data_IF_394898603746
#
_entry.id   IF_394898603746
#
_cell.length_a   1.000
_cell.length_b   1.000
_cell.length_c   1.000
_cell.angle_alpha   90.00
_cell.angle_beta   90.00
_cell.angle_gamma   90.00
#
_symmetry.space_group_name_H-M   'P 1'
#
loop_
_entity.id
_entity.type
_entity.pdbx_description
1 polymer ?
#
# COMPACT_ATOMS: atom_id res chain seq x y z
N UNK A 1 -15.07 -0.99 -14.82
CA UNK A 1 -15.31 -2.70 -13.36
C UNK A 1 -15.68 -3.63 -13.60
N UNK A 2 -16.92 -3.36 -14.21
CA UNK A 2 -18.17 -4.99 -14.44
C UNK A 2 -17.18 -6.06 -15.16
N UNK A 3 -16.68 -5.52 -16.18
CA UNK A 3 -16.04 -6.20 -17.09
C UNK A 3 -14.69 -7.46 -16.52
N UNK A 4 -13.73 -6.56 -15.26
CA UNK A 4 -12.82 -7.31 -14.92
C UNK A 4 -13.25 -8.31 -14.06
N UNK A 5 -14.34 -8.20 -13.35
CA UNK A 5 -14.46 -9.48 -12.70
C UNK A 5 -15.25 -10.76 -12.85
N UNK A 6 -15.51 -10.27 -14.59
CA UNK A 6 -16.19 -11.00 -14.85
C UNK A 6 -15.18 -12.84 -15.80
N UNK A 7 -13.55 -11.92 -15.74
CA UNK A 7 -12.41 -12.73 -16.53
C UNK A 7 -11.73 -13.36 -15.48
N UNK A 8 -12.06 -12.56 -13.96
CA UNK A 8 -11.51 -13.27 -12.97
C UNK A 8 -11.50 -15.18 -12.64
N UNK A 9 -13.04 -15.50 -12.76
CA UNK A 9 -13.29 -16.78 -12.41
C UNK A 9 -12.59 -17.88 -13.57
N UNK A 10 -12.40 -17.17 -14.70
CA UNK A 10 -11.61 -18.49 -15.33
C UNK A 10 -10.10 -19.50 -14.81
N UNK A 11 -9.58 -18.01 -13.27
CA UNK A 11 -8.15 -18.88 -13.16
C UNK A 11 -8.65 -19.02 -11.83
N UNK A 12 -9.86 -19.46 -10.95
CA UNK A 12 -10.31 -19.94 -10.17
C UNK A 12 -10.08 -21.10 -9.80
N UNK A 13 -9.65 -21.62 -10.59
CA UNK A 13 -9.37 -23.26 -10.68
C UNK A 13 -7.83 -23.48 -10.79
N UNK A 14 -6.68 -22.20 -10.62
CA UNK A 14 -5.57 -22.43 -10.89
C UNK A 14 -4.70 -23.16 -9.57
N UNK A 15 -3.95 -23.45 -9.61
CA UNK A 15 -2.89 -23.74 -8.28
C UNK A 15 -2.51 -22.59 -7.67
N UNK A 16 -2.45 -22.19 -6.60
CA UNK A 16 -2.15 -21.40 -5.87
C UNK A 16 -3.09 -19.82 -5.86
N UNK A 17 -4.27 -19.98 -6.93
CA UNK A 17 -4.75 -18.43 -6.97
C UNK A 17 -5.57 -18.69 -5.38
N UNK A 18 -5.45 -18.09 -4.45
CA UNK A 18 -6.49 -18.10 -3.09
C UNK A 18 -7.28 -16.54 -3.26
N UNK A 19 -8.39 -16.80 -2.80
CA UNK A 19 -9.46 -15.90 -2.64
C UNK A 19 -9.15 -15.29 -0.89
N UNK A 20 -8.04 -14.46 -1.28
CA UNK A 20 -7.93 -14.48 0.20
C UNK A 20 -7.54 -12.40 0.02
N UNK A 21 -7.66 -11.69 0.73
CA UNK A 21 -7.24 -9.90 0.86
C UNK A 21 -6.17 -10.18 1.32
N UNK A 22 -4.83 -9.08 0.74
CA UNK A 22 -3.57 -8.98 1.44
C UNK A 22 -3.77 -8.80 3.02
N UNK A 23 -4.75 -7.80 3.18
CA UNK A 23 -5.13 -7.93 4.81
C UNK A 23 -4.92 -8.92 5.74
N UNK A 24 -6.21 -9.68 5.43
CA UNK A 24 -6.14 -10.99 5.88
C UNK A 24 -4.94 -12.18 5.03
N UNK A 25 -3.93 -11.96 3.79
CA UNK A 25 -2.56 -12.71 4.04
C UNK A 25 -1.96 -12.64 4.93
N UNK A 26 -1.63 -10.88 5.33
CA UNK A 26 -0.09 -10.62 6.56
C UNK A 26 -1.26 -11.47 8.05
N UNK A 27 -2.48 -11.70 8.17
CA UNK A 27 -2.95 -12.31 9.45
C UNK A 27 -2.74 -13.19 9.51
N UNK A 28 -2.37 -14.16 7.83
CA UNK A 28 -1.99 -15.61 7.71
C UNK A 28 -0.73 -15.69 7.99
N UNK A 29 0.10 -14.59 7.49
CA UNK A 29 1.63 -14.69 7.89
C UNK A 29 1.99 -14.68 8.97
N UNK A 30 1.42 -13.47 9.71
CA UNK A 30 1.74 -13.23 11.38
C UNK A 30 1.50 -14.33 12.43
N UNK A 31 0.40 -15.05 11.87
CA UNK A 31 0.38 -16.22 12.59
C UNK A 31 1.20 -17.45 12.41
N UNK A 32 1.79 -17.75 11.26
CA UNK A 32 2.61 -18.67 10.71
C UNK A 32 4.24 -18.57 10.71
N UNK A 33 4.44 -17.11 10.90
CA UNK A 33 5.43 -16.99 10.99
C UNK A 33 6.04 -16.21 12.31
N UNK A 34 5.31 -15.65 12.78
CA UNK A 34 5.37 -15.09 14.16
C UNK A 34 6.37 -13.93 14.52
N UNK A 35 7.81 -14.49 14.99
CA UNK A 35 9.16 -13.58 15.21
C UNK A 35 9.86 -14.14 14.33
N UNK A 36 9.54 -14.36 13.29
CA UNK A 36 10.51 -14.17 12.09
C UNK A 36 10.76 -12.98 11.28
N UNK A 37 11.57 -12.75 10.78
CA UNK A 37 11.59 -11.40 10.39
C UNK A 37 11.15 -11.15 8.84
N UNK A 38 10.41 -10.33 8.33
CA UNK A 38 9.73 -10.43 7.28
C UNK A 38 9.96 -9.10 6.78
N UNK A 39 11.16 -7.77 7.02
CA UNK A 39 11.30 -7.03 6.12
C UNK A 39 12.68 -6.58 6.80
N UNK A 40 13.76 -6.14 6.56
CA UNK A 40 14.85 -5.54 7.04
C UNK A 40 14.83 -3.51 5.72
N UNK A 41 15.35 -3.11 6.68
CA UNK A 41 15.19 -1.56 6.14
C UNK A 41 16.86 -1.30 6.61
N UNK A 42 17.57 -0.10 5.97
CA UNK A 42 18.89 0.16 6.59
C UNK A 42 18.99 0.70 7.87
N UNK A 43 17.73 0.42 8.62
CA UNK A 43 17.99 0.90 9.70
C UNK A 43 17.04 0.58 10.74
N UNK A 44 16.03 -0.43 10.67
CA UNK A 44 15.35 -1.44 11.37
C UNK A 44 15.17 -2.44 10.79
N UNK A 45 14.84 -3.33 11.57
CA UNK A 45 13.98 -5.29 11.11
C UNK A 45 12.50 -4.90 11.72
N UNK A 46 11.85 -5.49 10.81
CA UNK A 46 10.59 -6.19 11.27
C UNK A 46 10.13 -7.44 11.19
N UNK A 47 9.59 -8.40 12.55
CA UNK A 47 8.83 -9.63 12.67
C UNK A 47 7.85 -9.80 11.77
N UNK A 48 7.33 -10.88 11.17
CA UNK A 48 5.92 -10.78 10.77
C UNK A 48 4.61 -10.23 11.91
N UNK A 49 4.92 -10.49 12.60
CA UNK A 49 4.04 -10.20 14.12
C UNK A 49 3.95 -8.78 14.46
N UNK A 50 5.23 -8.21 14.38
CA UNK A 50 5.15 -6.69 14.58
C UNK A 50 4.27 -5.67 13.21
N UNK A 51 5.09 -6.60 12.36
CA UNK A 51 4.68 -5.62 10.95
C UNK A 51 3.00 -5.66 10.95
N UNK A 52 2.16 -7.23 11.37
CA UNK A 52 0.73 -7.00 11.34
C UNK A 52 0.51 -5.94 12.69
N UNK A 53 0.68 -6.03 13.80
CA UNK A 53 0.98 -5.17 14.71
C UNK A 53 0.41 -3.70 14.38
N UNK A 54 2.02 -3.32 13.63
CA UNK A 54 1.91 -2.43 13.54
C UNK A 54 0.82 -1.59 11.79
N UNK A 55 0.68 -2.51 10.89
CA UNK A 55 -0.38 -2.40 10.01
C UNK A 55 -1.84 -2.12 11.00
N UNK A 56 -2.45 -3.33 11.26
CA UNK A 56 -3.29 -3.23 12.49
C UNK A 56 -3.48 -1.56 13.24
N UNK A 57 -2.71 -1.02 13.74
CA UNK A 57 -2.98 0.05 14.25
C UNK A 57 -3.25 1.42 13.61
N UNK A 58 -2.31 1.31 12.33
CA UNK A 58 -2.39 2.21 11.70
C UNK A 58 -3.18 1.92 10.83
N UNK A 59 -3.82 0.99 10.22
CA UNK A 59 -5.31 0.85 9.77
C UNK A 59 -6.56 1.62 10.61
N UNK A 60 -6.69 1.10 11.50
CA UNK A 60 -7.52 2.02 12.67
C UNK A 60 -7.20 3.42 12.76
N UNK A 61 -6.08 4.09 12.61
CA UNK A 61 -5.42 5.40 12.91
C UNK A 61 -6.66 6.09 11.24
N UNK A 62 -5.77 5.35 10.18
CA UNK A 62 -6.58 6.03 9.17
C UNK A 62 -8.03 5.78 9.18
N UNK A 63 -8.77 4.90 9.93
CA UNK A 63 -10.21 5.18 9.42
C UNK A 63 -10.52 5.83 10.77
N UNK A 64 -9.85 6.08 11.40
CA UNK A 64 -10.06 7.40 12.37
C UNK A 64 -10.07 8.62 11.57
N UNK A 65 -9.23 8.80 11.04
CA UNK A 65 -9.11 10.21 10.26
C UNK A 65 -10.12 10.53 9.14
N UNK A 66 -11.08 9.51 9.18
CA UNK A 66 -11.54 9.28 7.95
C UNK A 66 -11.89 8.76 6.60
N UNK A 67 -10.89 7.69 6.48
CA UNK A 67 -10.47 6.82 5.62
C UNK A 67 -11.23 6.32 5.30
N UNK A 68 -11.98 5.19 4.55
CA UNK A 68 -13.12 4.04 4.17
C UNK A 68 -12.50 3.30 3.01
N UNK A 69 -13.38 1.92 3.28
CA UNK A 69 -13.24 0.71 1.91
C UNK A 69 -13.61 2.09 0.75
N UNK A 70 -12.62 1.64 -0.16
CA UNK A 70 -12.83 2.38 -1.35
C UNK A 70 -12.11 3.51 -1.54
N UNK A 71 -11.61 4.37 -0.61
CA UNK A 71 -11.00 5.46 -0.71
C UNK A 71 -9.47 5.64 -1.35
N UNK A 72 -9.31 6.16 -2.00
CA UNK A 72 -8.04 6.14 -2.97
C UNK A 72 -7.04 6.90 -2.51
N UNK A 73 -5.71 6.52 -2.16
CA UNK A 73 -5.22 7.19 -1.23
C UNK A 73 -3.15 7.17 -2.28
N UNK A 74 -2.57 8.58 -1.80
CA UNK A 74 -1.78 8.43 -2.82
C UNK A 74 -1.10 8.00 -1.91
N UNK A 75 0.49 7.29 -2.23
CA UNK A 75 1.22 6.63 -1.56
C UNK A 75 2.40 6.73 -2.05
N UNK A 76 3.62 8.07 -1.60
CA UNK A 76 5.08 8.27 -2.18
C UNK A 76 6.09 8.16 -1.08
N UNK A 77 6.69 6.68 -0.88
CA UNK A 77 7.44 6.96 0.03
C UNK A 77 8.51 5.86 -0.83
N UNK A 78 10.28 5.94 0.01
CA UNK A 78 10.88 5.19 -0.53
C UNK A 78 10.65 3.90 0.53
N UNK A 79 11.51 2.87 -0.72
CA UNK A 79 11.88 1.65 0.38
C UNK A 79 12.36 1.17 1.76
N UNK A 80 10.97 1.49 2.80
CA UNK A 80 11.45 1.43 3.80
C UNK A 80 10.30 0.53 4.96
N UNK A 81 10.56 -0.12 6.03
CA UNK A 81 9.88 -0.75 6.41
C UNK A 81 7.96 -0.07 6.62
N UNK A 82 8.07 1.11 6.82
CA UNK A 82 6.88 2.19 6.62
C UNK A 82 6.13 2.07 5.66
N UNK A 83 6.76 2.13 4.41
CA UNK A 83 6.02 1.74 3.45
C UNK A 83 5.63 0.30 3.16
N UNK A 84 5.55 -0.70 3.86
CA UNK A 84 5.71 -2.16 3.54
C UNK A 84 3.74 -1.96 4.76
N UNK A 85 4.37 -1.46 5.76
CA UNK A 85 3.36 -0.99 7.31
C UNK A 85 1.90 -0.24 6.67
N UNK A 86 2.29 0.51 5.72
CA UNK A 86 1.78 1.94 5.12
C UNK A 86 0.27 0.73 4.13
N UNK A 87 1.12 -0.01 3.18
CA UNK A 87 -0.08 -0.93 1.94
C UNK A 87 -0.29 -1.93 2.66
N UNK A 88 -0.37 -2.68 3.73
CA UNK A 88 -0.86 -3.53 4.40
C UNK A 88 -1.65 -2.57 5.23
N UNK A 89 -1.52 -1.96 6.00
CA UNK A 89 -2.62 -0.68 6.93
C UNK A 89 -4.20 -0.43 6.26
N UNK A 90 -3.66 -0.10 4.51
CA UNK A 90 -4.15 -0.07 4.32
C UNK A 90 -5.40 -1.18 3.19
N UNK A 91 -4.35 -1.68 3.02
CA UNK A 91 -5.26 -3.04 2.35
C UNK A 91 -6.26 -4.07 3.40
N UNK A 92 -6.08 -3.69 5.22
CA UNK A 92 -6.93 -4.20 6.00
C UNK A 92 -8.06 -3.69 6.06
N UNK A 93 -8.49 -1.97 5.81
CA UNK A 93 -9.52 -1.42 6.21
C UNK A 93 -10.00 -1.60 4.27
N UNK A 94 -9.35 -1.73 3.12
CA UNK A 94 -10.05 -2.12 1.86
C UNK A 94 -9.64 -0.24 1.49
N UNK A 95 -8.74 0.50 1.85
CA UNK A 95 -8.59 1.55 0.91
C UNK A 95 -7.37 1.30 -0.29
N UNK A 96 -7.74 2.07 -1.09
CA UNK A 96 -6.73 1.46 -2.07
C UNK A 96 -5.40 2.72 -2.42
N UNK A 97 -4.34 1.99 -2.28
CA UNK A 97 -2.79 3.01 -2.48
C UNK A 97 -2.79 3.23 -3.81
N UNK A 98 -2.43 4.25 -4.45
CA UNK A 98 -1.82 4.83 -5.76
C UNK A 98 0.25 4.80 -5.56
N UNK A 99 0.25 4.06 -6.03
CA UNK A 99 2.28 4.00 -5.95
C UNK A 99 2.74 4.87 -6.73
N UNK A 100 2.82 5.86 -6.00
CA UNK A 100 3.87 6.77 -6.46
C UNK A 100 5.04 6.69 -6.39
N UNK A 101 5.99 6.63 -7.50
CA UNK A 101 7.59 6.45 -7.40
C UNK A 101 8.23 7.86 -6.53
N UNK A 102 9.10 7.70 -5.98
CA UNK A 102 9.57 9.01 -5.73
C UNK A 102 10.18 9.69 -6.50
N UNK A 103 10.52 9.57 -7.46
CA UNK A 103 10.47 10.42 -8.71
C UNK A 103 9.45 11.64 -8.89
N UNK A 104 8.74 11.11 -8.92
CA UNK A 104 7.54 11.72 -9.45
C UNK A 104 7.51 13.14 -8.66
N UNK A 105 6.83 14.31 -9.57
CA UNK A 105 6.34 15.73 -9.05
C UNK A 105 5.53 16.04 -9.41
N UNK A 106 5.13 17.64 -9.01
CA UNK A 106 3.75 17.82 -8.85
C UNK A 106 3.18 18.08 -10.19
N UNK A 107 3.72 18.00 -11.89
CA UNK A 107 3.11 17.59 -12.89
C UNK A 107 2.83 16.36 -13.43
N UNK A 108 3.35 15.32 -12.73
CA UNK A 108 2.56 14.11 -12.96
C UNK A 108 1.64 14.05 -11.51
N UNK A 109 1.50 14.24 -10.29
CA UNK A 109 0.55 14.04 -9.08
C UNK A 109 -0.49 14.77 -10.09
N UNK A 110 -0.19 15.76 -10.27
CA UNK A 110 -1.66 16.71 -10.79
C UNK A 110 -2.49 16.27 -11.63
N UNK A 111 -1.97 15.31 -12.83
CA UNK A 111 -3.09 14.76 -13.73
C UNK A 111 -3.74 13.26 -13.07
N UNK A 112 -2.66 12.71 -12.19
CA UNK A 112 -3.18 11.33 -11.43
C UNK A 112 -4.52 12.08 -10.44
N UNK A 113 -4.07 13.15 -8.96
CA UNK A 113 -5.25 13.24 -8.51
C UNK A 113 -6.41 13.76 -9.26
N UNK A 114 -6.55 14.36 -10.47
CA UNK A 114 -7.55 15.04 -11.39
C UNK A 114 -7.92 13.62 -11.39
N UNK A 115 -7.66 12.30 -12.29
CA UNK A 115 -8.51 11.42 -12.83
C UNK A 115 -8.40 10.45 -11.59
N UNK A 116 -7.73 10.34 -10.32
CA UNK A 116 -8.21 9.25 -9.25
C UNK A 116 -9.02 9.92 -7.82
N UNK A 117 -8.91 11.29 -7.75
CA UNK A 117 -9.66 12.05 -6.56
C UNK A 117 -9.18 11.55 -5.51
N UNK A 118 -8.12 11.35 -4.99
CA UNK A 118 -7.63 10.69 -3.99
C UNK A 118 -8.00 11.23 -2.49
N UNK A 119 -8.55 10.80 -1.46
CA UNK A 119 -8.94 11.37 -0.20
C UNK A 119 -7.81 11.76 0.87
N UNK A 120 -6.12 11.28 0.70
CA UNK A 120 -5.26 11.61 1.55
C UNK A 120 -4.18 11.45 0.40
N UNK A 121 -3.07 11.54 1.17
CA UNK A 121 -1.58 11.48 0.37
C UNK A 121 -0.41 11.25 1.29
N UNK A 122 0.28 10.43 1.67
CA UNK A 122 0.85 9.65 2.00
C UNK A 122 2.44 9.92 1.55
N UNK A 123 2.79 10.95 2.47
CA UNK A 123 4.90 11.02 1.91
C UNK A 123 5.59 10.63 2.72
N UNK A 124 6.87 10.59 2.49
CA UNK A 124 8.38 10.83 3.37
C UNK A 124 7.94 12.55 3.44
N UNK A 125 9.03 12.80 5.31
CA UNK A 125 9.21 14.16 5.21
C UNK A 125 10.30 14.53 4.14
N UNK A 126 11.17 13.81 3.77
CA UNK A 126 12.72 14.56 2.92
C UNK A 126 13.32 13.18 2.72
N UNK A 127 13.50 13.16 1.50
CA UNK A 127 14.35 11.48 0.06
C UNK A 127 15.44 12.31 -0.75
N UNK A 128 16.63 12.00 -0.77
CA UNK A 128 17.73 12.24 -1.18
C UNK A 128 16.82 14.12 -1.50
N UNK A 129 16.99 14.55 -0.19
CA UNK A 129 17.11 15.75 -0.54
C UNK A 129 15.90 16.92 -0.90
N UNK A 130 14.96 16.50 -1.55
CA UNK A 130 13.85 16.87 -1.98
C UNK A 130 12.64 17.03 -0.45
N UNK A 131 12.03 18.19 -0.39
CA UNK A 131 11.19 17.94 0.90
C UNK A 131 9.99 17.73 0.27
N UNK A 132 9.21 16.46 0.25
CA UNK A 132 7.71 16.03 -0.11
C UNK A 132 7.00 16.64 0.65
N UNK A 133 6.81 16.92 2.07
CA UNK A 133 5.64 17.62 2.89
C UNK A 133 5.41 18.92 1.78
N UNK A 134 6.56 19.94 1.46
CA UNK A 134 6.10 21.24 0.94
C UNK A 134 4.62 21.04 -0.18
N UNK A 135 5.66 19.89 -1.12
CA UNK A 135 5.00 19.23 -2.43
C UNK A 135 3.43 18.87 -1.73
N UNK A 136 3.34 18.07 -0.91
CA UNK A 136 2.01 17.42 -0.77
C UNK A 136 1.16 18.47 -0.08
N UNK A 137 1.44 19.71 0.64
CA UNK A 137 0.92 20.30 1.07
C UNK A 137 0.57 21.45 0.48
N UNK A 138 1.62 21.63 -1.11
CA UNK A 138 0.47 22.18 -2.02
C UNK A 138 -0.44 21.25 -2.89
N UNK A 139 -0.41 20.43 -2.93
CA UNK A 139 -1.26 19.84 -3.73
C UNK A 139 -2.79 19.61 -2.91
N UNK A 140 -2.30 19.68 -1.76
CA UNK A 140 -3.48 19.85 -0.47
C UNK A 140 -4.95 20.93 -0.98
N UNK A 141 -3.80 22.00 -0.99
CA UNK A 141 -4.29 23.29 -1.19
C UNK A 141 -4.87 23.53 -2.79
N UNK A 142 -4.35 22.46 -3.65
CA UNK A 142 -4.91 23.04 -4.91
C UNK A 142 -6.19 21.88 -5.50
N UNK A 143 -6.08 20.82 -4.72
CA UNK A 143 -6.96 19.46 -4.93
C UNK A 143 -7.59 19.34 -3.43
N UNK A 144 -8.84 19.88 -3.23
CA UNK A 144 -9.53 19.58 -1.95
C UNK A 144 -10.41 17.85 -1.77
N UNK A 145 -9.98 17.30 -2.91
CA UNK A 145 -10.39 15.83 -2.30
C UNK A 145 -9.19 15.79 -2.00
N UNK A 146 -7.94 15.82 -1.30
CA UNK A 146 -7.18 15.40 -0.41
C UNK A 146 -7.62 16.32 1.16
N UNK A 147 -8.35 15.37 1.76
CA UNK A 147 -8.73 15.65 2.80
C UNK A 147 -7.15 15.54 3.97
N UNK A 148 -6.43 14.51 4.13
CA UNK A 148 -5.72 13.99 5.07
C UNK A 148 -4.25 14.23 4.14
N UNK A 149 -3.42 14.84 4.70
CA UNK A 149 -1.88 14.46 4.52
C UNK A 149 -0.79 13.44 5.54
N UNK A 150 -0.45 12.71 5.75
CA UNK A 150 0.57 11.82 6.37
C UNK A 150 1.72 11.83 6.14
N UNK A 151 2.50 11.67 7.07
CA UNK A 151 4.02 12.49 6.80
C UNK A 151 5.22 11.04 7.66
N UNK A 152 5.56 10.79 6.88
CA UNK A 152 6.95 9.61 7.31
C UNK A 152 7.93 10.78 7.53
N UNK A 153 8.26 10.80 8.90
CA UNK A 153 9.74 11.44 8.86
C UNK A 153 10.18 11.41 10.69
N UNK A 154 10.63 12.43 11.08
CA UNK A 154 11.41 12.64 12.33
C UNK A 154 10.97 12.30 13.28
N UNK A 155 8.88 12.17 13.33
CA UNK A 155 8.05 12.15 14.18
C UNK A 155 7.60 9.87 13.92
N UNK A 156 8.37 9.62 13.27
CA UNK A 156 8.05 8.69 12.22
C UNK A 156 7.63 7.25 13.05
N UNK A 157 8.30 7.00 14.36
CA UNK A 157 7.51 6.14 15.55
C UNK A 157 5.72 6.90 16.00
N UNK A 158 5.66 7.84 15.95
CA UNK A 158 4.05 8.50 16.74
C UNK A 158 3.16 8.50 15.68
N UNK A 159 3.11 8.24 14.16
CA UNK A 159 2.14 8.57 13.47
C UNK A 159 1.48 7.19 12.87
N UNK A 160 2.41 6.23 13.33
CA UNK A 160 1.80 4.42 12.89
C UNK A 160 2.25 3.53 14.69
N UNK A 161 2.23 4.26 15.26
CA UNK A 161 2.23 3.76 16.57
C UNK A 161 1.36 4.45 17.91
N UNK A 162 0.49 5.31 16.87
CA UNK A 162 -0.47 6.32 17.65
C UNK A 162 -1.34 5.19 18.54
N UNK A 163 -1.95 5.35 19.52
CA UNK A 163 -3.20 4.67 20.08
C UNK A 163 -3.95 5.22 19.91
N UNK A 164 -4.80 4.43 19.59
CA UNK A 164 -6.32 4.68 18.84
C UNK A 164 -6.95 5.00 20.37
N UNK A 165 -7.91 5.38 20.20
CA UNK A 165 -9.10 5.74 21.26
C UNK A 165 -9.74 4.45 21.42
N UNK A 166 -10.10 3.78 20.43
CA UNK A 166 -11.36 2.62 19.95
C UNK A 166 -10.66 1.79 18.77
N UNK A 167 -10.72 0.65 18.70
CA UNK A 167 -10.69 -0.04 18.54
C UNK A 167 -11.92 -0.72 17.75
N UNK A 168 -11.96 0.06 16.08
CA UNK A 168 -13.00 -0.45 15.30
C UNK A 168 -13.42 -1.77 14.74
N UNK A 169 -13.92 -2.38 14.20
CA UNK A 169 -14.09 -3.62 13.20
C UNK A 169 -13.33 -3.33 11.76
N UNK A 170 -12.63 -4.16 11.01
CA UNK A 170 -12.11 -3.88 9.94
C UNK A 170 -13.18 -3.94 9.00
N UNK A 171 -13.76 -3.27 7.94
CA UNK A 171 -14.33 -3.96 7.25
C UNK A 171 -14.10 -5.20 6.39
N UNK A 172 -15.10 -5.95 6.00
CA UNK A 172 -14.80 -7.01 4.98
C UNK A 172 -14.31 -6.51 3.81
N UNK A 173 -13.19 -7.37 3.20
CA UNK A 173 -12.68 -6.62 1.75
C UNK A 173 -12.95 -8.31 1.01
N UNK A 174 -13.80 -7.86 0.10
CA UNK A 174 -13.69 -8.83 -0.80
C UNK A 174 -12.27 -9.13 -1.88
N UNK A 175 -11.72 -9.93 -2.05
CA UNK A 175 -10.35 -10.80 -2.65
C UNK A 175 -10.28 -9.87 -4.41
N UNK A 176 -11.46 -10.00 -4.61
CA UNK A 176 -11.86 -8.98 -6.32
C UNK A 176 -11.93 -7.75 -6.01
N UNK A 177 -11.83 -7.26 -4.88
CA UNK A 177 -12.00 -5.52 -5.55
C UNK A 177 -10.27 -4.99 -5.64
N UNK A 178 -10.22 -4.17 -6.31
CA UNK A 178 -8.97 -2.98 -6.58
C UNK A 178 -7.94 -3.55 -4.82
N UNK A 179 -7.18 -3.87 -4.98
CA UNK A 179 -6.06 -4.33 -3.66
C UNK A 179 -5.07 -2.80 -4.07
N UNK A 180 -4.72 -2.35 -5.21
CA UNK A 180 -3.37 -1.73 -5.38
C UNK A 180 -4.05 -0.48 -6.97
N UNK A 181 -3.56 0.64 -6.77
CA UNK A 181 -3.27 1.04 -7.94
C UNK A 181 -2.35 1.68 -8.43
N UNK A 182 -1.61 0.64 -9.65
CA UNK A 182 -0.62 1.22 -10.54
C UNK A 182 -0.18 1.71 -11.83
N UNK A 183 0.86 2.48 -11.84
CA UNK A 183 0.97 3.69 -12.88
C UNK A 183 1.51 2.79 -13.85
N UNK A 184 1.17 3.24 -15.33
CA UNK A 184 1.52 2.62 -16.38
C UNK A 184 2.99 3.82 -16.68
N UNK A 185 4.19 2.87 -17.52
CA UNK A 185 5.17 3.74 -17.62
C UNK A 185 4.90 4.24 -18.81
N UNK A 186 3.98 5.27 -19.57
CA UNK A 186 3.69 5.87 -20.09
C UNK A 186 4.60 6.67 -20.84
N UNK A 187 5.22 6.94 -22.07
CA UNK A 187 6.43 7.79 -22.55
C UNK A 187 5.81 9.40 -22.78
N UNK A 188 4.66 9.24 -22.61
CA UNK A 188 3.27 10.19 -23.95
C UNK A 188 2.33 10.68 -22.76
N UNK A 189 2.27 11.83 -22.05
CA UNK A 189 1.29 11.93 -21.06
C UNK A 189 0.86 11.42 -20.09
N UNK A 190 -0.26 11.43 -19.28
CA UNK A 190 -0.52 11.30 -17.98
C UNK A 190 -0.82 9.59 -17.61
N UNK A 191 0.34 9.00 -16.73
CA UNK A 191 -0.03 7.72 -16.43
C UNK A 191 -1.19 7.12 -16.21
N UNK A 192 -1.39 6.25 -16.94
CA UNK A 192 -2.86 5.29 -16.60
C UNK A 192 -2.88 4.35 -15.47
N UNK A 193 -3.52 4.40 -14.60
CA UNK A 193 -4.20 3.72 -13.56
C UNK A 193 -4.56 2.58 -13.86
N UNK A 194 -3.68 1.56 -13.38
CA UNK A 194 -3.80 0.21 -13.58
C UNK A 194 -4.62 -0.52 -12.25
N UNK A 195 -5.56 -0.97 -12.53
CA UNK A 195 -5.97 -1.54 -11.29
C UNK A 195 -5.10 -3.18 -10.94
N UNK A 196 -5.05 -3.77 -9.91
CA UNK A 196 -4.85 -5.20 -9.50
C UNK A 196 -5.34 -5.39 -8.30
N UNK A 197 -6.10 -6.55 -8.39
CA UNK A 197 -7.26 -6.74 -6.99
C UNK A 197 -5.86 -7.71 -6.02
N UNK A 198 -6.99 -7.89 -5.03
CA UNK A 198 -5.88 -8.72 -3.69
C UNK A 198 -5.56 -10.00 -4.32
N UNK A 199 -6.23 -10.51 -4.86
CA UNK A 199 -5.56 -12.35 -5.21
C UNK A 199 -5.13 -12.21 -6.32
N UNK A 200 -5.23 -11.30 -7.43
CA UNK A 200 -4.38 -11.75 -9.08
C UNK A 200 -3.08 -10.89 -8.75
N UNK A 201 -2.97 -9.93 -7.57
CA UNK A 201 -1.55 -9.68 -6.94
C UNK A 201 -0.51 -10.50 -6.23
N UNK A 202 -1.57 -11.03 -5.54
CA UNK A 202 -0.78 -12.00 -4.50
C UNK A 202 -0.81 -13.02 -5.80
N UNK A 203 -1.83 -14.08 -6.42
CA UNK A 203 -0.79 -15.04 -7.59
C UNK A 203 0.33 -14.60 -7.89
N UNK A 204 0.10 -13.24 -8.84
CA UNK A 204 1.74 -13.26 -9.51
C UNK A 204 3.03 -12.92 -8.42
N UNK A 205 2.86 -12.26 -7.69
CA UNK A 205 3.84 -12.80 -6.31
C UNK A 205 4.12 -14.26 -6.30
N UNK A 206 3.11 -14.89 -5.64
CA UNK A 206 3.31 -16.71 -5.72
C UNK A 206 3.98 -17.12 -6.82
N UNK A 207 3.54 -16.86 -7.88
CA UNK A 207 3.90 -17.45 -9.27
C UNK A 207 5.17 -16.96 -9.33
N UNK A 208 5.99 -15.91 -9.42
CA UNK A 208 6.98 -15.01 -9.39
C UNK A 208 7.84 -16.15 -8.60
N UNK A 209 7.46 -15.84 -7.30
CA UNK A 209 8.35 -16.39 -6.21
C UNK A 209 8.74 -17.97 -6.63
N UNK A 210 7.58 -18.95 -7.10
CA UNK A 210 8.05 -20.08 -7.46
C UNK A 210 8.73 -20.16 -9.07
N UNK A 211 8.68 -19.03 -9.64
CA UNK A 211 9.62 -19.26 -11.00
C UNK A 211 10.63 -18.94 -10.67
N UNK A 212 11.27 -18.12 -9.52
CA UNK A 212 12.67 -17.91 -9.46
C UNK A 212 12.75 -18.62 -8.16
N UNK A 213 12.41 -19.93 -8.01
CA UNK A 213 12.70 -20.97 -6.55
C UNK A 213 13.03 -20.13 -5.81
N UNK A 214 12.28 -19.01 -5.13
CA UNK A 214 12.50 -18.75 -3.52
C UNK A 214 11.13 -19.54 -2.61
N UNK A 215 12.18 -19.60 -1.88
CA UNK A 215 11.29 -20.15 -0.58
C UNK A 215 11.16 -19.71 0.87
N UNK A 216 10.49 -20.29 1.77
CA UNK A 216 10.77 -19.53 3.22
C UNK A 216 11.76 -19.06 3.63
N UNK A 217 12.64 -19.42 3.03
CA UNK A 217 14.40 -19.07 3.46
C UNK A 217 15.14 -18.54 2.89
N UNK A 218 14.37 -17.38 2.00
CA UNK A 218 15.13 -16.85 0.75
C UNK A 218 15.25 -15.28 1.07
N UNK A 219 16.06 -14.74 1.01
CA UNK A 219 16.33 -13.18 1.08
C UNK A 219 15.80 -12.54 -0.02
N UNK A 220 15.05 -11.76 -0.01
CA UNK A 220 14.15 -10.85 -1.63
C UNK A 220 14.89 -9.17 -1.24
N UNK A 221 16.04 -8.93 -1.70
CA UNK A 221 16.32 -7.44 -2.11
C UNK A 221 15.59 -6.76 -3.04
N UNK A 222 14.60 -6.24 -2.72
CA UNK A 222 14.24 -4.77 -3.29
C UNK A 222 15.19 -3.22 -3.88
N UNK A 223 15.91 -3.50 -4.69
CA UNK A 223 17.28 -2.52 -5.25
C UNK A 223 16.13 -1.22 -5.55
N UNK A 224 15.56 -1.59 -6.54
CA UNK A 224 14.98 -0.76 -7.39
C UNK A 224 13.36 0.00 -6.33
N UNK A 225 12.83 1.26 -6.41
CA UNK A 225 11.76 1.98 -5.96
C UNK A 225 10.62 0.89 -6.48
N UNK A 226 9.59 0.93 -5.47
CA UNK A 226 8.82 -0.71 -5.36
C UNK A 226 7.43 0.20 -4.90
#
# INVERSE_FOLDING_TARGET
MVGYKKNMKQYENLEGWEKLSLGKQLDKWAAQYGDRIAVTDSEEEITYLGLNQKATRLGQHFMEKGICKGDKVLVQLPNRISFVVVLFALAKIGAIPIMMLPAHREAELEGIIELAKPTAYIVAERYLGFSYVEMAMAMQRKFPCIKNVFVDGAQREKWYETETERQREFPEVDSYSTAVLLLSGGTTGIPKLIPRTHTDYMYNARMSAKRCQLDENSVYLAALPV
#
